data_IF_839552874978
#
_entry.id   IF_839552874978
#
_cell.length_a   1.000
_cell.length_b   1.000
_cell.length_c   1.000
_cell.angle_alpha   90.00
_cell.angle_beta   90.00
_cell.angle_gamma   90.00
#
_symmetry.space_group_name_H-M   'P 1'
#
loop_
_entity.id
_entity.type
_entity.pdbx_description
1 polymer ?
#
# COMPACT_ATOMS: atom_id res chain seq x y z
N UNK A 1 -13.13 4.43 -54.14
CA UNK A 1 -13.75 3.01 -54.17
C UNK A 1 -14.15 2.34 -52.83
N UNK A 2 -15.28 2.70 -52.60
CA UNK A 2 -16.11 2.22 -51.40
C UNK A 2 -16.67 0.51 -51.24
N UNK A 3 -16.24 -0.09 -51.01
CA UNK A 3 -17.20 -1.93 -50.87
C UNK A 3 -17.67 -1.67 -49.55
N UNK A 4 -19.02 -1.65 -49.55
CA UNK A 4 -20.01 -2.18 -48.80
C UNK A 4 -20.67 -3.50 -48.96
N UNK A 5 -20.58 -4.23 -48.13
CA UNK A 5 -21.70 -5.48 -48.06
C UNK A 5 -22.66 -5.64 -46.69
N UNK A 6 -23.67 -4.86 -46.99
CA UNK A 6 -24.94 -5.60 -47.16
C UNK A 6 -24.88 -6.33 -45.67
N UNK A 7 -26.13 -6.21 -44.87
CA UNK A 7 -27.02 -6.16 -44.10
C UNK A 7 -28.28 -7.55 -44.37
N UNK A 8 -28.05 -8.20 -43.84
CA UNK A 8 -29.86 -9.01 -43.99
C UNK A 8 -30.34 -9.23 -42.62
N UNK A 9 -31.63 -8.37 -42.72
CA UNK A 9 -32.76 -8.36 -41.66
C UNK A 9 -33.78 -9.39 -41.98
N UNK A 10 -34.81 -9.67 -41.53
CA UNK A 10 -35.71 -10.40 -41.62
C UNK A 10 -35.98 -11.77 -40.64
N UNK A 11 -36.68 -12.65 -39.91
CA UNK A 11 -37.97 -11.86 -39.18
C UNK A 11 -38.15 -12.49 -37.73
N UNK A 12 -38.31 -11.67 -36.64
CA UNK A 12 -39.93 -10.96 -36.03
C UNK A 12 -40.46 -12.62 -36.09
N UNK A 13 -40.93 -13.21 -35.06
CA UNK A 13 -41.73 -13.86 -34.95
C UNK A 13 -41.91 -13.95 -32.97
N UNK A 14 -42.85 -13.28 -32.65
CA UNK A 14 -42.77 -12.91 -31.13
C UNK A 14 -44.05 -13.92 -30.21
N UNK A 15 -44.09 -13.45 -28.73
CA UNK A 15 -45.41 -13.55 -28.07
C UNK A 15 -44.65 -15.00 -26.44
N UNK A 16 -44.70 -14.57 -25.88
CA UNK A 16 -45.34 -15.07 -24.41
C UNK A 16 -44.22 -15.72 -23.74
N UNK A 17 -43.39 -15.48 -22.73
CA UNK A 17 -43.44 -15.28 -21.08
C UNK A 17 -43.63 -16.71 -20.95
N UNK A 18 -42.90 -17.12 -19.94
CA UNK A 18 -42.98 -17.34 -18.33
C UNK A 18 -41.74 -18.62 -18.06
N UNK A 19 -40.85 -18.57 -17.22
CA UNK A 19 -39.84 -19.68 -16.16
C UNK A 19 -40.59 -21.19 -16.69
N UNK A 20 -39.60 -21.68 -16.88
CA UNK A 20 -39.00 -23.01 -16.87
C UNK A 20 -37.75 -23.56 -16.87
N UNK A 21 -37.74 -23.19 -15.34
CA UNK A 21 -36.34 -24.22 -15.14
C UNK A 21 -36.78 -25.90 -15.64
N UNK A 22 -36.32 -26.44 -16.61
CA UNK A 22 -36.40 -28.16 -16.72
C UNK A 22 -34.91 -28.36 -15.88
N UNK A 23 -35.10 -29.08 -15.23
CA UNK A 23 -34.14 -30.20 -14.37
C UNK A 23 -33.94 -30.95 -15.76
N UNK A 24 -32.76 -31.02 -16.85
CA UNK A 24 -32.49 -32.15 -17.76
C UNK A 24 -32.07 -33.31 -17.00
N UNK A 25 -32.72 -34.28 -16.00
CA UNK A 25 -32.76 -35.54 -15.81
C UNK A 25 -31.61 -36.51 -16.35
N UNK A 26 -30.32 -36.75 -15.90
CA UNK A 26 -29.35 -37.86 -16.47
C UNK A 26 -29.75 -39.31 -17.12
N UNK A 27 -29.78 -39.34 -18.00
CA UNK A 27 -29.39 -40.99 -18.76
C UNK A 27 -28.61 -41.81 -18.24
N UNK A 28 -28.79 -42.46 -16.67
CA UNK A 28 -28.17 -43.82 -16.03
C UNK A 28 -28.56 -44.91 -16.89
N UNK A 29 -27.26 -45.13 -17.39
CA UNK A 29 -27.27 -46.55 -17.91
C UNK A 29 -27.69 -47.66 -16.86
N UNK A 30 -28.84 -48.74 -16.88
CA UNK A 30 -29.37 -49.52 -16.12
C UNK A 30 -28.46 -51.03 -16.06
N UNK A 31 -27.96 -50.50 -14.75
CA UNK A 31 -27.25 -51.70 -13.78
C UNK A 31 -28.08 -52.30 -13.13
N UNK A 32 -28.51 -53.92 -13.28
CA UNK A 32 -29.32 -54.36 -12.73
C UNK A 32 -28.96 -54.36 -10.57
N UNK A 33 -29.88 -53.47 -9.92
CA UNK A 33 -29.62 -53.55 -8.54
C UNK A 33 -29.82 -55.43 -7.72
N UNK A 34 -28.67 -55.75 -7.19
CA UNK A 34 -29.24 -56.31 -5.65
C UNK A 34 -29.16 -55.25 -4.70
N UNK A 35 -30.52 -55.07 -3.92
CA UNK A 35 -31.46 -54.36 -3.31
C UNK A 35 -29.77 -54.21 -2.30
N UNK A 36 -29.98 -52.42 -1.48
CA UNK A 36 -30.13 -52.19 -0.19
C UNK A 36 -30.48 -50.86 0.34
N UNK A 37 -31.60 -50.26 0.53
CA UNK A 37 -32.21 -48.83 1.01
C UNK A 37 -30.97 -48.01 1.77
N UNK A 38 -29.95 -47.41 0.81
CA UNK A 38 -29.13 -46.58 1.34
C UNK A 38 -29.19 -45.07 0.61
N UNK A 39 -30.52 -44.67 -0.62
CA UNK A 39 -30.59 -43.30 -0.80
C UNK A 39 -31.04 -42.67 0.25
N UNK A 40 -32.13 -42.88 0.57
CA UNK A 40 -33.29 -42.20 1.88
C UNK A 40 -32.44 -40.94 2.68
N UNK A 41 -31.50 -42.02 3.34
CA UNK A 41 -30.72 -41.21 4.25
C UNK A 41 -29.42 -40.44 3.70
N UNK A 42 -29.01 -40.71 2.68
CA UNK A 42 -27.94 -39.83 2.57
C UNK A 42 -28.27 -38.61 1.86
N UNK A 43 -29.55 -38.86 1.24
CA UNK A 43 -30.16 -37.29 0.59
C UNK A 43 -30.80 -36.69 1.74
N UNK A 44 -31.07 -37.48 2.80
CA UNK A 44 -31.70 -36.34 4.19
C UNK A 44 -30.66 -36.44 5.07
N UNK A 45 -29.40 -36.73 5.03
CA UNK A 45 -28.17 -35.96 5.52
C UNK A 45 -27.74 -34.86 4.35
N UNK A 46 -27.66 -34.81 3.70
CA UNK A 46 -27.30 -34.17 2.36
C UNK A 46 -28.02 -32.47 2.75
N UNK A 47 -29.69 -32.90 2.90
CA UNK A 47 -30.45 -31.64 3.02
C UNK A 47 -30.48 -31.46 4.64
N UNK A 48 -29.87 -31.52 5.25
CA UNK A 48 -29.74 -31.39 6.58
C UNK A 48 -28.51 -30.71 7.38
N UNK A 49 -27.16 -31.48 6.19
CA UNK A 49 -26.42 -30.99 6.20
C UNK A 49 -26.25 -29.18 5.52
N UNK A 50 -27.45 -29.30 4.29
CA UNK A 50 -26.99 -27.94 3.69
C UNK A 50 -28.25 -27.10 4.83
N UNK A 51 -29.58 -27.12 5.36
CA UNK A 51 -30.07 -26.72 6.35
C UNK A 51 -28.89 -25.69 7.64
N UNK A 52 -28.35 -26.91 8.05
CA UNK A 52 -27.47 -26.38 9.27
C UNK A 52 -26.12 -25.35 8.93
N UNK A 53 -25.92 -25.70 7.40
CA UNK A 53 -24.56 -24.68 6.78
C UNK A 53 -26.09 -23.41 6.85
N UNK A 54 -26.95 -23.05 6.14
CA UNK A 54 -27.83 -21.73 6.08
C UNK A 54 -28.06 -21.65 7.57
N UNK A 55 -28.68 -22.19 8.53
CA UNK A 55 -28.57 -21.66 9.52
C UNK A 55 -27.64 -21.50 10.60
N UNK A 56 -26.13 -21.84 10.32
CA UNK A 56 -25.20 -21.03 10.95
C UNK A 56 -24.52 -19.82 10.05
N UNK A 57 -25.05 -19.76 8.98
CA UNK A 57 -24.56 -18.53 7.75
C UNK A 57 -25.55 -17.49 8.23
N UNK A 58 -26.49 -18.01 8.59
CA UNK A 58 -27.73 -16.85 9.22
C UNK A 58 -27.48 -16.25 10.78
N UNK A 59 -27.24 -17.15 11.38
CA UNK A 59 -26.89 -16.93 12.68
C UNK A 59 -25.64 -15.95 12.97
N UNK A 60 -24.43 -16.37 12.14
CA UNK A 60 -23.17 -15.39 11.94
C UNK A 60 -23.31 -14.41 11.24
N UNK A 61 -24.55 -13.52 9.98
CA UNK A 61 -24.64 -12.74 9.87
C UNK A 61 -25.48 -11.53 10.56
N UNK A 62 -26.66 -12.52 11.51
CA UNK A 62 -26.66 -11.57 12.76
C UNK A 62 -25.89 -11.25 13.98
N UNK A 63 -25.00 -12.14 13.91
CA UNK A 63 -23.94 -11.54 15.12
C UNK A 63 -23.27 -10.80 14.20
N UNK A 64 -22.64 -10.70 13.34
CA UNK A 64 -21.92 -9.88 12.63
C UNK A 64 -22.42 -8.69 12.31
N UNK A 65 -23.72 -8.64 11.88
CA UNK A 65 -25.15 -7.01 11.96
C UNK A 65 -24.59 -6.44 13.41
N UNK A 66 -24.12 -6.99 14.47
CA UNK A 66 -24.63 -5.91 15.43
C UNK A 66 -22.87 -5.82 16.16
N UNK A 67 -21.85 -6.16 15.76
CA UNK A 67 -20.83 -5.38 16.10
C UNK A 67 -20.19 -4.51 15.14
N UNK A 68 -20.73 -4.41 13.48
CA UNK A 68 -20.42 -4.40 12.85
C UNK A 68 -21.59 -3.79 11.47
N UNK A 69 -22.23 -2.50 12.58
CA UNK A 69 -23.73 -2.61 11.51
C UNK A 69 -23.79 -1.65 10.42
N UNK A 70 -22.17 -0.80 10.17
CA UNK A 70 -21.91 -0.72 8.83
C UNK A 70 -21.30 -1.54 7.97
N UNK A 71 -20.71 -2.56 8.03
CA UNK A 71 -20.23 -3.42 7.57
C UNK A 71 -20.81 -3.10 5.93
N UNK A 72 -19.79 -3.48 5.05
CA UNK A 72 -20.17 -3.07 3.55
C UNK A 72 -20.49 -4.70 2.92
N UNK A 73 -21.65 -4.66 1.98
CA UNK A 73 -21.92 -5.56 1.54
C UNK A 73 -20.70 -6.16 0.05
N UNK A 74 -19.80 -6.41 0.46
CA UNK A 74 -18.61 -7.65 -0.33
C UNK A 74 -18.09 -8.34 0.78
N UNK A 75 -17.53 -9.31 -0.63
CA UNK A 75 -17.13 -11.04 -0.03
C UNK A 75 -15.48 -10.55 -0.13
N UNK A 76 -14.96 -11.40 1.39
CA UNK A 76 -13.55 -12.04 1.28
C UNK A 76 -12.74 -12.48 -0.25
N UNK A 77 -13.71 -12.81 -1.09
CA UNK A 77 -13.01 -13.46 -2.27
C UNK A 77 -13.05 -12.54 -3.46
N UNK A 78 -13.61 -10.65 -3.16
CA UNK A 78 -13.52 -10.18 -4.68
C UNK A 78 -12.35 -9.55 -4.39
N UNK A 79 -12.04 -9.67 -5.94
CA UNK A 79 -10.76 -9.06 -6.19
C UNK A 79 -9.72 -8.12 -6.01
N UNK A 80 -10.24 -7.01 -5.46
CA UNK A 80 -9.94 -6.26 -4.48
C UNK A 80 -8.86 -6.27 -3.32
N UNK A 81 -9.65 -7.39 -2.62
CA UNK A 81 -9.44 -7.85 -1.29
C UNK A 81 -8.56 -8.97 -1.49
N UNK A 82 -7.93 -9.55 -2.85
CA UNK A 82 -6.85 -10.55 -2.55
C UNK A 82 -5.51 -10.23 -1.25
N UNK A 83 -5.55 -11.43 -0.84
CA UNK A 83 -4.39 -10.84 0.62
C UNK A 83 -2.96 -11.76 0.09
N UNK A 84 -2.38 -10.79 -0.13
CA UNK A 84 -0.69 -11.22 -0.63
C UNK A 84 0.23 -10.85 0.55
N UNK A 85 0.92 -11.84 1.04
CA UNK A 85 1.84 -11.45 2.36
C UNK A 85 2.44 -13.25 2.61
N UNK A 86 4.03 -13.20 3.22
CA UNK A 86 4.19 -14.02 3.45
C UNK A 86 3.69 -15.39 3.66
N UNK A 87 2.85 -15.88 4.08
CA UNK A 87 1.81 -16.87 4.86
C UNK A 87 1.03 -17.27 3.02
N UNK A 88 0.73 -15.96 2.28
CA UNK A 88 -0.29 -15.79 1.24
C UNK A 88 0.63 -15.33 -0.26
N UNK A 89 1.32 -16.29 -0.83
CA UNK A 89 1.78 -15.87 -1.79
C UNK A 89 0.95 -15.47 -2.87
N UNK A 90 1.37 -15.12 -3.86
CA UNK A 90 0.73 -15.02 -5.22
C UNK A 90 0.24 -16.48 -5.78
N UNK A 91 -0.69 -16.65 -6.64
CA UNK A 91 -0.72 -17.52 -7.40
C UNK A 91 -0.23 -17.03 -8.81
N UNK A 92 -0.37 -15.53 -8.63
CA UNK A 92 -0.25 -15.33 -10.49
C UNK A 92 -0.17 -13.63 -10.27
N UNK A 93 0.78 -13.12 -11.27
CA UNK A 93 1.22 -11.95 -11.17
C UNK A 93 0.25 -10.98 -11.98
N UNK A 94 -0.25 -9.76 -12.00
CA UNK A 94 -1.15 -8.96 -12.97
C UNK A 94 -0.93 -9.06 -14.35
N UNK A 95 -1.65 -9.35 -14.68
CA UNK A 95 -1.76 -9.44 -16.74
C UNK A 95 -2.77 -8.19 -17.30
N UNK A 96 -3.29 -7.25 -16.40
CA UNK A 96 -4.28 -6.44 -17.03
C UNK A 96 -4.18 -5.08 -16.49
N UNK A 97 -2.82 -4.43 -16.99
CA UNK A 97 -1.89 -3.32 -16.36
C UNK A 97 -1.95 -2.10 -17.28
N UNK A 98 -1.55 -0.70 -17.49
CA UNK A 98 -1.95 -0.14 -17.99
C UNK A 98 -0.47 0.98 -17.71
N UNK A 99 -0.43 1.16 -18.46
CA UNK A 99 1.06 2.13 -18.24
C UNK A 99 0.84 3.59 -17.72
N UNK A 100 1.64 4.21 -16.78
CA UNK A 100 1.09 5.45 -16.13
C UNK A 100 2.06 6.39 -17.05
N UNK A 101 1.86 7.84 -16.95
CA UNK A 101 2.55 8.68 -17.56
C UNK A 101 4.18 8.79 -17.16
N UNK A 102 4.21 8.06 -15.73
CA UNK A 102 5.95 8.07 -15.18
C UNK A 102 6.53 6.61 -15.61
N UNK A 103 5.89 5.88 -16.48
CA UNK A 103 6.38 4.72 -17.13
C UNK A 103 6.04 3.42 -16.15
N UNK A 104 5.96 3.75 -14.80
CA UNK A 104 5.22 2.60 -13.98
C UNK A 104 3.48 1.95 -14.54
N UNK A 105 3.75 0.70 -13.44
CA UNK A 105 2.49 0.50 -14.74
C UNK A 105 1.59 0.14 -13.52
N UNK A 106 0.45 -0.34 -13.17
CA UNK A 106 -0.58 -0.12 -12.21
C UNK A 106 -2.00 -1.26 -13.09
N UNK A 107 -2.85 -1.60 -12.22
CA UNK A 107 -3.89 -2.26 -12.36
C UNK A 107 -5.14 -1.58 -13.27
N UNK A 108 -5.19 -1.45 -14.70
CA UNK A 108 -6.50 -0.95 -15.26
C UNK A 108 -8.06 -0.78 -14.59
N UNK A 109 -8.39 -1.73 -13.72
CA UNK A 109 -9.55 -1.19 -12.64
C UNK A 109 -9.00 -0.37 -11.32
N UNK A 110 -7.74 -0.19 -11.42
CA UNK A 110 -7.26 0.67 -10.00
C UNK A 110 -6.78 1.92 -10.68
N UNK A 111 -6.44 2.06 -11.92
CA UNK A 111 -6.09 3.40 -12.68
C UNK A 111 -6.98 4.72 -12.58
N UNK A 112 -8.59 4.35 -12.76
CA UNK A 112 -9.29 5.92 -12.62
C UNK A 112 -9.34 6.13 -10.99
N UNK A 113 -9.32 5.71 -10.03
CA UNK A 113 -9.21 6.04 -8.73
C UNK A 113 -8.09 6.25 -8.10
N UNK A 114 -6.80 6.11 -8.51
CA UNK A 114 -5.64 7.02 -8.45
C UNK A 114 -5.55 7.87 -9.17
N UNK A 115 -5.99 8.43 -10.20
CA UNK A 115 -5.71 9.64 -10.83
C UNK A 115 -7.05 10.77 -9.94
N UNK A 116 -7.91 9.85 -9.89
CA UNK A 116 -8.66 11.19 -8.77
C UNK A 116 -8.50 11.45 -7.77
N UNK A 117 -7.36 10.40 -7.02
CA UNK A 117 -7.07 11.12 -5.64
C UNK A 117 -5.78 11.55 -5.96
N UNK A 118 -4.89 11.78 -7.20
CA UNK A 118 -4.05 12.62 -7.60
C UNK A 118 -4.53 14.33 -7.54
N UNK A 119 -5.88 13.86 -8.74
CA UNK A 119 -6.08 15.35 -9.11
C UNK A 119 -6.71 16.00 -7.71
N UNK A 120 -7.35 15.34 -6.76
CA UNK A 120 -8.06 15.98 -5.58
C UNK A 120 -6.53 16.67 -5.10
N UNK A 121 -5.34 15.83 -4.40
CA UNK A 121 -4.57 16.13 -3.92
C UNK A 121 -4.05 17.44 -4.56
N UNK A 122 -3.69 17.78 -5.81
CA UNK A 122 -3.27 18.96 -6.57
C UNK A 122 -4.25 19.68 -6.46
N UNK A 123 -5.52 19.77 -6.35
CA UNK A 123 -6.83 21.07 -6.10
C UNK A 123 -6.31 21.44 -4.24
N UNK A 124 -5.17 20.54 -3.39
CA UNK A 124 -4.95 21.30 -2.12
C UNK A 124 -3.43 21.52 -2.53
N UNK A 125 -2.52 21.46 -3.60
CA UNK A 125 -1.23 22.53 -3.96
C UNK A 125 -0.28 21.14 -3.34
N UNK A 126 -1.11 19.83 -3.43
CA UNK A 126 0.35 18.64 -3.35
C UNK A 126 0.18 17.77 -4.86
N UNK A 127 1.27 17.58 -5.30
CA UNK A 127 1.80 17.24 -6.18
C UNK A 127 2.61 15.19 -6.06
N UNK A 128 1.28 14.75 -5.81
CA UNK A 128 1.68 13.39 -6.03
C UNK A 128 2.37 12.37 -7.11
N UNK A 129 3.33 12.24 -6.86
CA UNK A 129 3.80 10.96 -7.61
C UNK A 129 4.48 9.63 -6.95
N UNK A 130 3.96 8.86 -8.12
CA UNK A 130 4.43 7.17 -7.99
C UNK A 130 5.78 7.24 -7.98
N UNK A 131 6.47 6.37 -7.49
CA UNK A 131 8.12 5.85 -7.35
C UNK A 131 7.86 3.90 -7.43
N UNK A 132 6.90 3.68 -7.42
CA UNK A 132 6.70 2.14 -7.35
C UNK A 132 5.32 1.69 -7.70
N UNK A 133 5.16 1.04 -8.50
CA UNK A 133 3.44 0.09 -8.62
C UNK A 133 3.93 -1.19 -9.01
N UNK A 134 3.21 -1.55 -9.84
CA UNK A 134 3.51 -2.94 -10.43
C UNK A 134 5.20 -3.40 -10.26
N UNK A 135 5.32 -4.40 -10.05
CA UNK A 135 6.66 -4.86 -10.23
C UNK A 135 6.45 -6.54 -10.52
N UNK A 136 7.25 -7.32 -11.13
CA UNK A 136 7.15 -8.48 -11.58
C UNK A 136 7.53 -9.32 -10.14
N UNK A 137 7.70 -10.63 -10.08
CA UNK A 137 8.57 -11.31 -9.24
C UNK A 137 9.53 -11.41 -9.52
N UNK A 138 10.51 -11.44 -10.18
CA UNK A 138 11.74 -11.04 -11.11
C UNK A 138 12.47 -9.99 -10.89
N UNK A 139 11.65 -8.73 -10.96
CA UNK A 139 12.19 -7.14 -10.56
C UNK A 139 12.06 -7.42 -8.91
N UNK A 140 11.59 -7.80 -8.28
CA UNK A 140 11.47 -8.01 -6.50
C UNK A 140 12.17 -9.03 -5.91
N UNK A 141 12.97 -9.90 -6.86
CA UNK A 141 14.12 -10.82 -6.69
C UNK A 141 15.22 -9.83 -6.54
N UNK A 142 15.64 -8.63 -7.41
CA UNK A 142 16.54 -8.02 -7.57
C UNK A 142 16.28 -7.04 -6.49
N UNK A 143 15.27 -6.46 -6.03
CA UNK A 143 15.13 -5.16 -5.50
C UNK A 143 15.28 -6.32 -3.66
N UNK A 144 15.07 -7.99 -3.43
CA UNK A 144 15.41 -8.36 -2.45
C UNK A 144 16.95 -8.59 -2.22
N UNK A 145 17.32 -8.79 -3.37
CA UNK A 145 19.24 -9.49 -3.18
C UNK A 145 20.00 -7.84 -2.96
N UNK A 146 18.95 -6.82 -3.62
CA UNK A 146 19.95 -5.68 -3.08
C UNK A 146 19.69 -5.25 -1.65
N UNK A 147 18.66 -5.30 -1.39
CA UNK A 147 18.63 -5.04 -0.16
C UNK A 147 19.02 -6.18 1.11
N UNK A 148 19.33 -6.95 1.05
CA UNK A 148 20.03 -8.03 1.38
C UNK A 148 21.80 -7.21 1.59
N UNK A 149 22.02 -7.22 0.22
CA UNK A 149 23.84 -6.96 -0.23
C UNK A 149 23.94 -6.11 0.78
N UNK A 150 22.60 -4.70 0.61
CA UNK A 150 23.47 -3.65 1.49
C UNK A 150 23.52 -3.82 2.49
N UNK A 151 22.70 -4.35 3.20
CA UNK A 151 22.50 -4.40 5.10
C UNK A 151 24.04 -5.43 5.05
N UNK A 152 24.39 -6.94 4.25
CA UNK A 152 25.88 -7.27 4.61
C UNK A 152 26.92 -6.24 4.37
N UNK A 153 26.76 -5.02 3.28
CA UNK A 153 27.58 -3.98 3.02
C UNK A 153 28.06 -3.21 4.28
N UNK A 154 26.61 -3.05 4.76
CA UNK A 154 26.71 -2.54 6.09
C UNK A 154 27.19 -3.48 7.53
N UNK A 155 27.95 -4.51 7.09
CA UNK A 155 28.40 -5.55 8.39
C UNK A 155 27.42 -6.51 9.22
N UNK A 156 26.20 -6.55 8.97
CA UNK A 156 25.06 -7.27 9.40
C UNK A 156 26.04 -9.24 8.87
N UNK A 157 25.40 -9.90 9.56
CA UNK A 157 25.60 -11.41 8.83
C UNK A 157 24.43 -11.14 8.22
N UNK A 158 24.53 -12.88 7.39
CA UNK A 158 23.56 -13.16 6.16
C UNK A 158 21.97 -13.40 6.99
N UNK A 159 21.82 -14.00 7.91
CA UNK A 159 20.41 -14.13 8.91
C UNK A 159 20.16 -12.83 9.35
N UNK A 160 20.77 -11.79 10.00
CA UNK A 160 20.63 -10.04 10.51
C UNK A 160 19.95 -9.55 8.76
N UNK A 161 20.91 -9.40 8.04
CA UNK A 161 20.59 -8.93 7.00
C UNK A 161 19.31 -9.43 5.61
N UNK A 162 19.17 -10.79 6.20
CA UNK A 162 18.22 -11.21 5.68
C UNK A 162 16.78 -10.70 6.37
N UNK A 163 16.71 -10.82 7.50
CA UNK A 163 15.51 -10.50 8.77
C UNK A 163 15.33 -9.12 8.70
N UNK A 164 16.09 -8.02 8.66
CA UNK A 164 16.43 -6.61 8.34
C UNK A 164 15.71 -6.67 7.04
N UNK A 165 16.31 -7.07 5.99
CA UNK A 165 15.21 -6.94 4.46
C UNK A 165 13.75 -6.96 4.51
N UNK A 166 13.94 -8.26 5.58
CA UNK A 166 11.76 -9.04 5.26
C UNK A 166 11.34 -7.62 6.09
N UNK A 167 12.04 -7.42 6.89
CA UNK A 167 11.25 -5.67 7.72
C UNK A 167 10.24 -4.98 6.71
N UNK A 168 10.74 -5.18 5.57
CA UNK A 168 10.50 -3.75 4.59
C UNK A 168 10.09 -4.27 3.30
N UNK A 169 11.22 -4.89 2.93
CA UNK A 169 11.35 -5.89 1.36
C UNK A 169 11.11 -7.24 1.30
N UNK A 170 9.90 -7.38 1.14
CA UNK A 170 9.01 -8.89 1.31
C UNK A 170 10.01 -9.74 0.11
N UNK A 171 9.86 -10.86 0.45
CA UNK A 171 10.19 -12.08 -0.26
C UNK A 171 9.41 -12.46 -1.86
N UNK A 172 10.13 -12.58 -3.42
CA UNK A 172 10.03 -12.01 -4.44
C UNK A 172 8.81 -13.57 -4.47
N UNK A 173 7.21 -13.07 -4.69
CA UNK A 173 6.02 -13.78 -4.98
C UNK A 173 4.85 -13.36 -3.60
N UNK A 174 5.81 -12.60 -2.55
CA UNK A 174 5.08 -12.41 -1.76
C UNK A 174 4.65 -10.94 -1.55
N UNK A 175 4.86 -9.82 -2.10
CA UNK A 175 4.74 -8.37 -2.24
C UNK A 175 3.40 -8.37 -2.84
N UNK A 176 2.74 -7.12 -2.27
CA UNK A 176 1.23 -6.75 -3.49
C UNK A 176 1.98 -6.12 -4.59
N UNK A 177 2.75 -5.35 -4.85
CA UNK A 177 3.16 -5.27 -6.20
C UNK A 177 3.27 -6.18 -6.73
N UNK A 178 3.04 -7.06 -7.15
CA UNK A 178 2.72 -8.32 -7.95
C UNK A 178 1.23 -8.10 -8.22
N UNK A 179 0.38 -7.42 -7.70
CA UNK A 179 -0.85 -7.65 -7.98
C UNK A 179 -1.41 -6.40 -8.70
N UNK A 180 -0.44 -5.15 -8.82
CA UNK A 180 -0.65 -4.35 -9.44
C UNK A 180 -1.39 -3.11 -8.77
N UNK A 181 -2.25 -3.63 -7.72
CA UNK A 181 -2.91 -3.13 -6.22
C UNK A 181 -2.22 -2.19 -5.74
N UNK A 182 -1.41 -1.90 -5.71
CA UNK A 182 -0.07 -1.12 -4.67
C UNK A 182 0.60 -0.52 -5.50
N UNK A 183 0.86 0.50 -4.80
CA UNK A 183 1.60 1.59 -5.43
C UNK A 183 2.62 2.04 -3.74
N UNK A 184 3.80 3.00 -4.20
CA UNK A 184 4.43 3.51 -3.23
C UNK A 184 4.44 5.18 -3.93
N UNK A 185 3.67 5.53 -3.14
CA UNK A 185 3.54 7.18 -3.52
C UNK A 185 3.92 8.34 -2.50
N UNK A 186 4.28 9.72 -2.81
CA UNK A 186 4.99 10.56 -2.25
C UNK A 186 4.37 11.50 -3.10
N UNK A 187 4.93 12.81 -2.28
CA UNK A 187 5.33 14.08 -3.20
C UNK A 187 6.29 14.58 -3.87
N UNK A 188 6.28 15.05 -5.07
CA UNK A 188 7.72 15.33 -6.41
C UNK A 188 8.63 16.44 -5.23
N UNK A 189 8.62 16.67 -3.63
CA UNK A 189 9.59 17.37 -2.95
C UNK A 189 10.30 16.40 -2.68
N UNK A 190 9.85 14.87 -1.89
CA UNK A 190 10.61 13.85 -1.57
C UNK A 190 11.06 12.84 -2.43
N UNK A 191 10.57 12.93 -3.88
CA UNK A 191 11.20 12.12 -4.54
C UNK A 191 12.11 12.81 -5.58
N UNK A 192 12.67 14.29 -5.17
CA UNK A 192 13.57 14.61 -5.46
C UNK A 192 15.15 15.06 -4.22
N UNK A 193 14.48 15.30 -2.89
CA UNK A 193 15.16 15.35 -2.12
C UNK A 193 15.50 14.35 -0.95
N UNK A 194 14.96 12.97 -1.17
CA UNK A 194 14.95 12.41 -0.06
C UNK A 194 16.02 11.08 -0.92
N UNK A 195 16.61 10.43 -0.08
CA UNK A 195 17.78 9.13 0.04
C UNK A 195 16.82 8.06 -0.12
N UNK A 196 15.75 7.71 0.04
CA UNK A 196 15.24 6.59 0.24
C UNK A 196 12.89 6.63 0.64
N UNK A 197 12.80 5.87 0.87
CA UNK A 197 11.76 5.78 1.37
C UNK A 197 11.54 5.34 3.44
N UNK A 198 11.26 6.52 3.60
CA UNK A 198 11.06 5.89 5.38
C UNK A 198 10.28 6.84 5.78
N UNK A 199 9.58 6.24 6.98
CA UNK A 199 8.36 6.29 7.97
C UNK A 199 8.60 8.27 8.24
N UNK A 200 9.36 9.17 7.84
CA UNK A 200 9.33 10.18 7.85
C UNK A 200 8.52 11.21 6.93
N UNK A 201 8.39 10.18 5.82
CA UNK A 201 7.47 10.72 5.01
C UNK A 201 6.09 11.41 5.33
N UNK A 202 5.62 10.09 6.54
CA UNK A 202 4.17 10.84 7.07
C UNK A 202 4.37 12.11 7.59
N UNK A 203 5.18 12.97 7.97
CA UNK A 203 5.40 14.47 8.63
C UNK A 203 5.51 15.34 7.86
N UNK A 204 5.35 15.01 6.36
CA UNK A 204 5.27 16.00 5.09
C UNK A 204 3.53 16.70 5.12
N UNK A 205 3.40 17.18 4.57
CA UNK A 205 2.13 17.69 4.14
C UNK A 205 1.30 16.75 3.49
N UNK A 206 2.22 16.41 2.20
CA UNK A 206 1.52 14.61 1.56
C UNK A 206 1.35 13.41 2.53
N UNK A 207 2.32 13.11 2.96
CA UNK A 207 2.17 11.75 3.91
C UNK A 207 0.81 12.22 5.00
N UNK A 208 0.71 13.43 5.43
CA UNK A 208 -0.67 13.32 5.83
C UNK A 208 -2.01 13.72 5.24
N UNK A 209 -1.82 14.11 4.17
CA UNK A 209 -2.78 14.16 3.25
C UNK A 209 -3.74 12.93 3.11
N UNK A 210 -2.54 11.76 2.52
CA UNK A 210 -2.79 10.41 1.92
C UNK A 210 -3.33 9.76 3.27
N UNK A 211 -3.18 9.91 4.62
CA UNK A 211 -3.58 9.31 5.61
C UNK A 211 -5.03 9.51 5.62
N UNK A 212 -5.35 11.10 5.62
CA UNK A 212 -6.61 11.83 5.84
C UNK A 212 -7.93 11.38 4.61
N UNK A 213 -7.22 11.05 3.61
CA UNK A 213 -7.95 11.24 2.48
C UNK A 213 -8.10 9.72 1.35
N UNK A 214 -7.10 9.29 1.47
CA UNK A 214 -6.58 8.00 0.50
C UNK A 214 -7.67 7.35 1.04
N UNK A 215 -8.67 6.97 1.66
CA UNK A 215 -9.65 5.90 1.69
C UNK A 215 -11.36 6.26 0.72
N UNK A 216 -11.16 8.06 0.61
CA UNK A 216 -12.63 7.85 -0.09
C UNK A 216 -12.23 7.37 -1.82
N UNK A 217 -11.16 7.24 -1.78
CA UNK A 217 -10.47 6.70 -3.22
C UNK A 217 -10.17 4.98 -3.45
N UNK A 218 -10.60 4.46 -2.24
CA UNK A 218 -10.71 2.96 -2.03
C UNK A 218 -9.42 2.38 -1.37
N UNK A 219 -8.06 3.63 -1.56
CA UNK A 219 -6.77 3.08 -1.00
C UNK A 219 -6.44 3.26 0.37
N UNK A 220 -5.75 2.63 1.49
CA UNK A 220 -5.35 2.18 2.20
C UNK A 220 -3.95 2.42 2.84
N UNK A 221 -3.50 3.18 3.64
CA UNK A 221 -1.70 2.92 4.06
C UNK A 221 -2.06 1.14 4.41
N UNK A 222 -1.58 0.36 3.47
CA UNK A 222 -1.18 -1.21 3.97
C UNK A 222 -0.77 -1.39 5.16
N UNK A 223 0.45 -1.06 5.66
CA UNK A 223 1.20 -1.13 6.43
C UNK A 223 1.62 -0.07 7.85
N UNK A 224 0.43 0.32 8.85
CA UNK A 224 0.38 1.10 9.64
C UNK A 224 1.20 0.93 10.83
N UNK A 225 1.74 1.69 11.59
CA UNK A 225 3.00 1.37 12.95
C UNK A 225 2.29 0.40 13.79
N UNK A 226 1.16 1.13 13.97
CA UNK A 226 0.20 -0.22 15.24
C UNK A 226 0.02 -1.49 15.10
N UNK A 227 0.36 -1.38 13.75
CA UNK A 227 -0.23 -2.95 13.11
C UNK A 227 0.89 -3.86 12.52
N UNK A 228 2.02 -3.24 12.79
CA UNK A 228 3.40 -3.82 12.02
C UNK A 228 3.55 -5.79 13.01
N UNK A 229 3.02 -5.93 14.09
CA UNK A 229 3.07 -7.19 14.54
C UNK A 229 1.51 -7.99 14.02
N UNK A 230 1.00 -7.24 13.09
CA UNK A 230 -0.11 -8.40 12.54
C UNK A 230 0.50 -8.44 10.47
N UNK A 231 0.48 -7.30 10.12
CA UNK A 231 1.44 -7.58 9.02
C UNK A 231 2.20 -7.77 8.66
N UNK A 232 3.74 -7.85 9.50
CA UNK A 232 4.82 -8.78 9.59
C UNK A 232 5.78 -7.67 8.92
N UNK A 233 5.40 -6.61 8.36
CA UNK A 233 5.41 -5.35 7.76
C UNK A 233 6.06 -3.91 8.67
N UNK A 234 7.03 -3.04 8.82
CA UNK A 234 7.53 -2.17 9.56
C UNK A 234 6.30 -0.82 8.76
N UNK A 235 6.24 0.31 9.36
CA UNK A 235 5.86 1.30 8.79
C UNK A 235 6.28 1.57 7.92
N UNK A 236 5.17 2.36 7.00
CA UNK A 236 5.17 2.61 5.48
C UNK A 236 3.99 3.40 4.99
N UNK A 237 4.50 4.75 5.32
CA UNK A 237 3.05 5.68 5.00
C UNK A 237 3.21 6.03 3.85
N UNK A 238 3.80 5.80 2.92
CA UNK A 238 4.17 5.64 1.11
C UNK A 238 3.61 4.82 0.31
N UNK A 239 3.28 3.31 1.37
CA UNK A 239 2.23 2.37 0.35
C UNK A 239 1.12 2.08 0.77
N UNK A 240 0.37 2.60 -0.49
CA UNK A 240 -0.78 2.33 -0.85
C UNK A 240 -1.41 1.26 -1.78
N UNK A 241 -2.10 0.28 -0.65
CA UNK A 241 -3.26 -0.67 -1.06
C UNK A 241 -4.78 -0.44 -1.37
N UNK A 242 -5.05 -0.91 -2.64
CA UNK A 242 -6.29 -0.19 -3.09
C UNK A 242 -7.04 -1.74 -2.92
N UNK A 243 -8.29 -1.33 -2.30
CA UNK A 243 -9.24 -2.76 -1.91
C UNK A 243 -10.47 -2.12 -1.85
N UNK A 244 -10.96 -1.01 -2.68
CA UNK A 244 -12.21 -0.37 -3.37
C UNK A 244 -12.66 0.48 -1.81
N UNK A 245 -13.36 1.36 -2.56
CA UNK A 245 -13.99 2.89 -1.91
C UNK A 245 -14.60 2.22 -0.16
N UNK A 246 -15.65 1.45 -0.50
CA UNK A 246 -16.21 0.98 0.99
C UNK A 246 -15.66 0.69 1.87
N UNK A 247 -14.25 -0.53 1.16
CA UNK A 247 -13.97 -1.44 2.26
C UNK A 247 -12.82 -0.77 2.77
N UNK A 248 -12.08 0.22 1.98
CA UNK A 248 -10.98 1.51 2.67
C UNK A 248 -11.55 2.35 3.55
N UNK A 249 -12.61 2.67 3.28
CA UNK A 249 -13.67 3.84 4.08
C UNK A 249 -13.66 2.89 5.39
N UNK A 250 -14.35 1.98 5.52
CA UNK A 250 -14.48 0.73 6.90
C UNK A 250 -13.41 0.54 7.44
N UNK A 251 -12.19 0.38 6.57
CA UNK A 251 -11.05 0.06 7.38
C UNK A 251 -10.63 0.79 8.00
N UNK A 252 -10.57 2.40 7.41
CA UNK A 252 -9.53 3.62 7.91
C UNK A 252 -10.39 3.51 9.45
N UNK A 253 -12.05 3.62 9.32
CA UNK A 253 -12.77 4.14 10.03
C UNK A 253 -12.54 3.27 11.11
N UNK A 254 -12.38 2.01 11.50
CA UNK A 254 -12.23 1.15 11.65
C UNK A 254 -10.92 0.65 12.36
N UNK A 255 -9.69 1.22 12.11
CA UNK A 255 -8.87 1.20 12.20
C UNK A 255 -7.65 0.12 11.97
N UNK A 256 -8.55 -1.12 10.77
CA UNK A 256 -8.38 -2.46 10.77
C UNK A 256 -7.17 -2.17 9.47
N UNK A 257 -6.20 -3.74 9.64
CA UNK A 257 -5.34 -4.07 8.68
C UNK A 257 -6.58 -4.99 7.63
N UNK A 258 -5.73 -5.45 6.25
CA UNK A 258 -6.50 -6.08 5.22
C UNK A 258 -6.77 -7.43 6.18
N UNK A 259 -5.69 -8.16 6.67
CA UNK A 259 -6.17 -9.06 7.91
C UNK A 259 -7.06 -9.33 8.22
N UNK A 260 -7.01 -8.35 9.89
CA UNK A 260 -8.05 -8.45 10.48
C UNK A 260 -9.36 -8.22 9.88
N UNK A 261 -9.39 -7.16 8.65
CA UNK A 261 -10.75 -7.13 7.89
C UNK A 261 -11.55 -8.21 6.93
N UNK A 262 -10.37 -8.88 6.19
CA UNK A 262 -10.50 -10.34 5.48
C UNK A 262 -11.25 -11.55 6.76
N UNK A 263 -10.88 -11.59 8.28
CA UNK A 263 -11.28 -12.47 9.16
C UNK A 263 -12.80 -11.42 9.78
N UNK A 264 -12.80 -10.22 9.61
CA UNK A 264 -14.33 -9.52 9.39
C UNK A 264 -15.36 -10.50 9.13
N UNK A 265 -14.87 -10.43 7.27
CA UNK A 265 -16.15 -10.43 6.49
C UNK A 265 -16.24 -11.76 6.18
N UNK A 266 -14.99 -12.73 6.69
CA UNK A 266 -15.36 -14.48 7.29
C UNK A 266 -15.93 -14.81 7.96
N UNK A 267 -16.38 -13.98 8.97
CA UNK A 267 -16.97 -14.27 10.51
C UNK A 267 -15.96 -14.58 11.42
N UNK A 268 -14.63 -14.56 11.46
CA UNK A 268 -13.59 -14.84 12.28
C UNK A 268 -13.69 -13.64 13.04
N UNK A 269 -14.13 -13.49 14.52
CA UNK A 269 -13.73 -12.27 15.30
C UNK A 269 -12.83 -12.54 16.63
N UNK A 270 -12.22 -13.79 16.34
CA UNK A 270 -11.01 -14.07 17.32
C UNK A 270 -9.52 -13.00 17.46
N UNK A 271 -9.33 -12.62 16.47
CA UNK A 271 -8.26 -11.50 16.29
C UNK A 271 -8.51 -10.29 15.87
N UNK A 272 -9.45 -9.83 16.57
CA UNK A 272 -10.02 -8.46 16.20
C UNK A 272 -10.17 -7.76 16.98
N UNK A 273 -9.14 -7.05 17.59
CA UNK A 273 -9.63 -5.69 18.85
C UNK A 273 -11.26 -5.45 18.87
N UNK A 274 -11.83 -5.39 19.67
CA UNK A 274 -12.95 -5.15 19.93
C UNK A 274 -13.23 -3.33 20.20
N UNK A 275 -13.80 -2.15 19.77
CA UNK A 275 -13.34 -0.80 20.33
C UNK A 275 -14.69 -0.83 21.14
N UNK A 276 -13.81 -0.66 22.72
CA UNK A 276 -14.03 -0.50 23.71
C UNK A 276 -14.64 1.24 23.59
N UNK A 277 -15.86 1.71 23.27
CA UNK A 277 -16.19 2.94 22.79
C UNK A 277 -16.35 3.61 24.30
N UNK A 278 -15.26 3.59 25.17
CA UNK A 278 -15.21 3.83 26.57
C UNK A 278 -13.76 4.33 27.01
N UNK A 279 -12.73 4.61 26.29
CA UNK A 279 -11.05 4.43 27.19
C UNK A 279 -10.38 5.57 26.41
N UNK A 280 -10.44 6.30 25.43
CA UNK A 280 -9.61 6.79 24.46
C UNK A 280 -9.92 8.61 24.76
N UNK A 281 -10.48 8.88 25.31
CA UNK A 281 -11.08 10.30 25.14
C UNK A 281 -10.09 11.58 26.39
N UNK A 282 -9.75 10.58 27.19
CA UNK A 282 -8.89 11.06 28.36
C UNK A 282 -7.66 11.19 28.79
N UNK A 283 -7.06 11.18 27.44
CA UNK A 283 -5.38 10.94 27.34
C UNK A 283 -4.82 12.39 26.90
N UNK A 284 -5.57 12.80 25.75
CA UNK A 284 -4.73 13.83 25.03
C UNK A 284 -4.72 15.24 25.60
N UNK A 285 -5.48 15.80 26.49
CA UNK A 285 -5.67 16.51 27.05
C UNK A 285 -4.84 17.08 28.65
N UNK A 286 -3.86 16.76 28.57
CA UNK A 286 -2.82 17.03 30.00
C UNK A 286 -1.30 17.01 28.97
N UNK A 287 -0.77 18.04 28.12
CA UNK A 287 0.65 18.11 28.27
C UNK A 287 0.64 19.80 28.01
N UNK A 288 -0.03 20.21 28.30
CA UNK A 288 0.08 22.09 28.13
C UNK A 288 -0.79 22.85 29.39
N UNK A 289 0.30 22.56 29.97
CA UNK A 289 0.06 23.50 30.95
C UNK A 289 1.06 23.03 32.82
N UNK A 290 2.58 23.70 32.42
CA UNK A 290 3.56 24.40 33.40
C UNK A 290 4.51 24.75 32.52
N UNK A 291 4.60 26.29 32.22
CA UNK A 291 5.92 26.84 32.42
C UNK A 291 5.36 28.59 32.00
N UNK A 292 4.61 29.32 32.78
CA UNK A 292 4.88 30.32 33.11
C UNK A 292 4.01 30.94 34.28
N UNK A 293 5.05 31.09 35.01
CA UNK A 293 4.99 31.99 36.32
C UNK A 293 6.54 31.77 36.96
N UNK A 294 7.37 32.55 37.41
CA UNK A 294 7.83 33.55 38.75
C UNK A 294 8.56 34.90 37.98
N UNK A 295 8.20 35.60 38.24
CA UNK A 295 8.64 37.13 38.40
C UNK A 295 8.59 37.75 39.96
N UNK A 296 9.01 37.90 40.35
CA UNK A 296 8.92 39.26 41.86
C UNK A 296 9.03 38.27 43.01
N UNK A 297 10.21 38.50 44.12
CA UNK A 297 10.73 39.70 44.39
C UNK A 297 11.43 39.47 45.54
N UNK A 298 12.39 40.06 46.16
CA UNK A 298 12.95 40.12 47.09
C UNK A 298 14.20 40.48 46.99
N UNK A 299 14.87 41.61 48.09
CA UNK A 299 16.03 42.45 47.75
C UNK A 299 16.96 41.78 49.16
N UNK A 300 18.27 42.47 49.25
CA UNK A 300 19.29 42.38 50.06
C UNK A 300 20.12 41.49 50.55
N UNK A 301 21.35 40.80 50.35
CA UNK A 301 22.55 42.25 50.99
C UNK A 301 23.72 41.37 50.92
N UNK A 302 24.77 42.71 50.27
CA UNK A 302 26.27 41.87 50.19
C UNK A 302 27.15 41.12 50.37
N UNK A 303 28.50 41.30 49.46
CA UNK A 303 29.22 42.56 49.23
C UNK A 303 30.45 41.92 48.52
N UNK A 304 30.80 42.92 47.84
CA UNK A 304 32.85 43.15 47.85
C UNK A 304 33.44 41.84 47.54
N UNK A 305 33.88 42.26 46.03
CA UNK A 305 35.52 41.99 46.25
C UNK A 305 35.72 42.28 44.83
N UNK A 306 36.89 43.27 44.17
CA UNK A 306 37.19 43.99 42.97
C UNK A 306 37.92 42.81 41.92
N UNK A 307 37.90 42.42 40.81
CA UNK A 307 39.59 43.18 40.10
C UNK A 307 38.40 43.30 38.38
N UNK A 308 38.99 44.28 38.11
CA UNK A 308 38.66 44.66 36.59
C UNK A 308 40.13 44.21 35.99
N UNK A 309 39.89 44.34 34.55
CA UNK A 309 40.73 45.05 33.21
C UNK A 309 41.45 43.45 32.42
N UNK A 310 41.50 43.18 31.28
CA UNK A 310 41.59 44.07 30.13
C UNK A 310 40.54 43.64 28.66
N UNK A 311 40.32 44.68 28.08
CA UNK A 311 40.26 44.27 27.07
C UNK A 311 41.36 44.48 25.61
N UNK A 312 41.06 44.49 24.44
CA UNK A 312 42.02 45.16 23.46
C UNK A 312 43.44 43.93 22.76
N UNK A 313 43.21 43.49 21.84
CA UNK A 313 43.05 44.13 20.45
C UNK A 313 43.28 43.43 19.09
N UNK A 314 42.78 43.90 17.84
CA UNK A 314 42.64 43.62 16.84
C UNK A 314 44.08 43.07 15.99
N UNK A 315 43.51 42.33 14.86
CA UNK A 315 43.76 42.54 13.02
C UNK A 315 45.13 41.79 12.91
N UNK A 316 45.36 40.71 12.02
CA UNK A 316 45.85 41.13 10.91
C UNK A 316 45.43 39.97 9.61
N UNK A 317 45.86 39.94 8.30
CA UNK A 317 45.79 39.79 7.26
C UNK A 317 45.26 38.11 6.39
N UNK A 318 44.09 38.26 5.61
CA UNK A 318 44.34 38.84 4.25
C UNK A 318 45.56 38.31 3.76
N UNK A 319 45.70 37.46 2.05
CA UNK A 319 46.12 36.97 1.23
C UNK A 319 46.52 35.32 1.19
N UNK A 320 46.07 34.86 0.24
CA UNK A 320 46.89 34.84 -1.16
C UNK A 320 45.71 33.76 -2.26
N UNK A 321 45.25 34.82 -2.99
CA UNK A 321 44.88 33.98 -4.35
C UNK A 321 46.15 34.26 -5.62
N UNK A 322 46.23 33.16 -6.62
CA UNK A 322 47.16 33.43 -7.84
C UNK A 322 48.91 32.88 -7.37
N UNK A 323 48.60 31.45 -7.59
CA UNK A 323 49.70 31.27 -8.54
C UNK A 323 49.97 29.97 -8.26
N UNK A 324 49.58 29.11 -9.82
CA UNK A 324 50.59 27.96 -10.44
C UNK A 324 49.56 27.63 -11.94
N UNK A 325 49.74 28.39 -12.93
CA UNK A 325 49.33 27.83 -14.06
C UNK A 325 50.22 28.33 -15.15
N UNK A 326 51.42 27.15 -14.98
CA UNK A 326 52.51 27.53 -16.25
C UNK A 326 52.71 26.56 -16.23
N UNK A 327 52.69 25.25 -17.68
CA UNK A 327 53.45 24.06 -18.25
C UNK A 327 52.90 23.19 -18.35
N UNK A 328 52.33 22.94 -19.59
CA UNK A 328 52.14 22.09 -20.35
C UNK A 328 51.32 22.18 -21.60
N UNK A 329 51.88 22.99 -22.47
CA UNK A 329 51.40 22.92 -23.96
C UNK A 329 52.35 22.85 -25.29
N UNK A 330 52.67 21.55 -25.27
CA UNK A 330 53.68 21.16 -26.61
C UNK A 330 53.24 19.73 -26.88
N UNK A 331 53.06 20.07 -28.42
CA UNK A 331 52.45 18.81 -29.22
C UNK A 331 50.89 18.01 -29.54
N UNK A 332 50.25 18.50 -30.24
CA UNK A 332 50.01 18.25 -31.62
C UNK A 332 48.73 19.23 -32.40
N UNK A 333 49.22 19.42 -33.47
CA UNK A 333 48.19 19.93 -34.26
C UNK A 333 48.17 18.59 -35.69
N UNK A 334 46.79 18.80 -35.87
CA UNK A 334 46.96 17.92 -37.49
C UNK A 334 45.86 19.05 -38.44
N UNK A 335 46.59 19.84 -39.44
CA UNK A 335 46.02 20.80 -40.40
C UNK A 335 46.13 19.43 -41.33
N UNK A 336 44.78 19.47 -42.26
CA UNK A 336 43.99 18.95 -43.50
C UNK A 336 45.70 19.53 -44.93
N UNK A 337 45.81 18.64 -45.54
CA UNK A 337 45.20 19.19 -46.88
C UNK A 337 45.84 17.66 -47.76
N UNK A 338 45.14 17.87 -48.76
CA UNK A 338 44.89 17.11 -50.18
C UNK A 338 46.20 17.20 -51.25
N UNK A 339 46.35 15.99 -52.26
CA UNK A 339 46.83 16.39 -54.11
C UNK A 339 48.37 15.44 -53.85
N UNK A 340 48.50 14.68 -54.43
CA UNK A 340 47.76 13.81 -56.11
C UNK A 340 48.70 13.39 -56.56
N UNK A 341 48.63 11.93 -57.38
CA UNK A 341 49.10 11.68 -58.58
C UNK A 341 50.56 11.68 -58.67
N UNK A 342 50.94 9.67 -58.79
CA UNK A 342 51.19 8.95 -60.18
C UNK A 342 51.42 7.37 -59.55
#
# INVERSE_FOLDING_TARGET
MVKKIKKNKEQLIGVTSILMVCFMTGAFIFFPAKSHGLGKEALAKQEEALKEKEAKEQSKGKEESSKYPDLPDVKSSDWELALVNAKHPIEKEADNLVVMPNGYEIDARVAEQYYKMEAAAKEEGINLVVISSYRSVAAQEEVYNNGVQERLNMGMSEEEAKKSTEDYITVPGTSEHHTGLAMDVVDDNWAVNSTGLEAAFYNTPAGKWIDEHAAKFGFVIRYPESKANITNINYEPWHLRYVGVKSAEFMTKNKLVLEEYLDILNGNHDNVPVKDDKKDSDKEDKKEADEDKTAEDKSDKEGSEKTAVNEEESDKAKTDKEEAEKQNADDNDPTETLEDNE
#
